data_IF_788712118736
#
_entry.id   IF_788712118736
#
_cell.length_a   1.000
_cell.length_b   1.000
_cell.length_c   1.000
_cell.angle_alpha   90.00
_cell.angle_beta   90.00
_cell.angle_gamma   90.00
#
_symmetry.space_group_name_H-M   'P 1'
#
loop_
_entity.id
_entity.type
_entity.pdbx_description
1 polymer ?
#
# COMPACT_ATOMS: atom_id res chain seq x y z
N UNK A 1 -15.80 -15.40 -24.88
CA UNK A 1 -15.54 -14.61 -24.98
C UNK A 1 -14.06 -14.32 -25.10
N UNK A 2 -13.93 -12.89 -25.52
CA UNK A 2 -12.67 -12.10 -26.01
C UNK A 2 -11.48 -11.46 -24.68
N UNK A 3 -11.98 -11.47 -24.02
CA UNK A 3 -11.44 -11.22 -22.30
C UNK A 3 -11.71 -11.80 -21.65
N UNK A 4 -11.45 -11.99 -20.15
CA UNK A 4 -11.78 -12.45 -19.04
C UNK A 4 -10.26 -12.40 -18.07
N UNK A 5 -11.06 -12.62 -16.58
CA UNK A 5 -10.00 -13.03 -15.66
C UNK A 5 -9.19 -14.27 -15.37
N UNK A 6 -8.11 -14.37 -15.15
CA UNK A 6 -7.64 -15.50 -14.72
C UNK A 6 -8.43 -16.41 -13.99
N UNK A 7 -8.46 -17.99 -14.03
CA UNK A 7 -9.46 -18.90 -13.43
C UNK A 7 -9.20 -18.97 -11.77
N UNK A 8 -8.10 -18.89 -11.73
CA UNK A 8 -8.06 -18.32 -10.02
C UNK A 8 -8.13 -17.46 -9.56
N UNK A 9 -9.02 -16.49 -9.53
CA UNK A 9 -9.49 -15.11 -9.46
C UNK A 9 -10.91 -15.15 -9.54
N UNK A 10 -10.93 -16.65 -9.08
CA UNK A 10 -12.29 -17.13 -8.36
C UNK A 10 -13.74 -16.35 -7.80
N UNK A 11 -12.59 -15.85 -6.38
CA UNK A 11 -13.22 -15.16 -5.40
C UNK A 11 -13.67 -14.03 -6.07
N UNK A 12 -13.15 -12.89 -6.87
CA UNK A 12 -13.68 -11.66 -7.54
C UNK A 12 -14.50 -11.56 -7.89
N UNK A 13 -15.59 -12.73 -8.57
CA UNK A 13 -16.17 -13.13 -9.32
C UNK A 13 -17.69 -12.95 -8.10
N UNK A 14 -17.47 -12.67 -7.07
CA UNK A 14 -18.65 -12.70 -5.96
C UNK A 14 -18.87 -10.97 -5.44
N UNK A 15 -17.91 -10.03 -5.75
CA UNK A 15 -17.52 -8.70 -5.71
C UNK A 15 -18.20 -8.52 -6.80
N UNK A 16 -17.63 -9.21 -8.15
CA UNK A 16 -18.56 -8.67 -8.98
C UNK A 16 -20.18 -9.15 -9.54
N UNK A 17 -20.91 -10.12 -8.93
CA UNK A 17 -21.87 -10.69 -9.05
C UNK A 17 -23.01 -9.60 -8.07
N UNK A 18 -22.26 -9.04 -7.33
CA UNK A 18 -22.91 -8.27 -6.51
C UNK A 18 -23.19 -6.44 -6.96
N UNK A 19 -22.12 -6.20 -7.62
CA UNK A 19 -21.95 -4.68 -8.31
C UNK A 19 -21.19 -3.99 -7.97
N UNK A 20 -20.02 -4.22 -7.12
CA UNK A 20 -19.22 -4.15 -6.41
C UNK A 20 -18.09 -3.86 -7.09
N UNK A 21 -17.65 -4.06 -8.49
CA UNK A 21 -16.86 -3.83 -8.86
C UNK A 21 -16.88 -3.26 -10.39
N UNK A 22 -15.94 -2.53 -10.80
CA UNK A 22 -15.92 -2.02 -12.20
C UNK A 22 -14.36 -2.29 -12.67
N UNK A 23 -14.59 -2.75 -13.68
CA UNK A 23 -13.24 -2.44 -14.69
C UNK A 23 -13.47 -1.40 -16.13
N UNK A 24 -12.16 -1.08 -15.99
CA UNK A 24 -11.46 -0.22 -16.77
C UNK A 24 -10.40 -0.78 -17.84
N UNK A 25 -10.62 -1.02 -18.91
CA UNK A 25 -9.63 -1.36 -19.86
C UNK A 25 -9.00 -0.23 -20.61
N UNK A 26 -7.61 -0.53 -21.02
CA UNK A 26 -7.06 0.70 -21.96
C UNK A 26 -6.29 2.19 -21.13
N UNK A 27 -6.20 1.94 -19.61
CA UNK A 27 -5.81 3.09 -18.70
C UNK A 27 -4.14 2.54 -19.25
N UNK A 28 -3.87 4.14 -19.30
CA UNK A 28 -2.51 4.34 -19.71
C UNK A 28 -2.31 5.81 -19.64
N UNK A 29 -0.80 5.96 -20.21
CA UNK A 29 -0.22 7.50 -20.66
C UNK A 29 0.46 7.02 -21.72
N UNK A 30 0.33 8.18 -23.01
CA UNK A 30 0.76 7.92 -24.28
C UNK A 30 2.68 7.63 -24.17
N UNK A 31 3.04 7.02 -25.37
CA UNK A 31 4.60 7.18 -25.04
C UNK A 31 5.30 6.54 -24.28
N UNK A 32 4.49 5.57 -23.11
CA UNK A 32 4.99 4.42 -21.76
C UNK A 32 6.33 4.06 -22.20
N UNK A 33 7.26 4.19 -21.15
CA UNK A 33 8.69 3.89 -21.22
C UNK A 33 8.61 1.99 -20.64
N UNK A 34 9.63 1.57 -21.00
CA UNK A 34 9.74 0.07 -20.64
C UNK A 34 10.36 -0.16 -19.81
N UNK A 35 10.68 1.02 -19.22
CA UNK A 35 11.68 0.71 -17.57
C UNK A 35 10.61 1.32 -16.46
N UNK A 36 10.48 -0.21 -15.69
CA UNK A 36 9.54 -0.23 -14.09
C UNK A 36 9.52 0.79 -13.49
N UNK A 37 10.99 1.61 -13.12
CA UNK A 37 11.54 2.50 -12.08
C UNK A 37 10.37 4.19 -12.86
N UNK A 38 10.84 3.69 -14.39
CA UNK A 38 9.58 5.34 -14.64
C UNK A 38 8.12 4.95 -14.27
N UNK A 39 7.69 3.74 -15.11
CA UNK A 39 6.52 3.88 -14.94
C UNK A 39 5.40 3.54 -13.68
N UNK A 40 6.46 3.23 -12.73
CA UNK A 40 6.01 3.59 -11.43
C UNK A 40 6.23 5.28 -10.78
N UNK A 41 6.69 5.65 -11.31
CA UNK A 41 6.98 6.66 -10.92
C UNK A 41 5.98 8.10 -11.42
N UNK A 42 6.16 7.71 -12.79
CA UNK A 42 4.66 8.15 -13.13
C UNK A 42 3.45 7.72 -12.77
N UNK A 43 2.82 6.70 -12.27
CA UNK A 43 1.67 6.14 -11.99
C UNK A 43 1.71 6.97 -10.48
N UNK A 44 2.60 7.05 -9.50
CA UNK A 44 2.83 7.48 -8.59
C UNK A 44 2.69 9.15 -8.50
N UNK A 45 3.31 9.48 -9.31
CA UNK A 45 3.74 11.38 -9.12
C UNK A 45 2.66 11.77 -10.20
N UNK A 46 1.59 11.34 -10.92
CA UNK A 46 1.15 11.69 -12.23
C UNK A 46 1.84 12.54 -12.99
N UNK A 47 2.97 12.16 -13.29
CA UNK A 47 4.11 13.14 -14.02
C UNK A 47 4.88 12.30 -15.37
N UNK A 48 3.80 11.93 -16.25
CA UNK A 48 4.69 11.45 -17.60
C UNK A 48 5.65 12.39 -18.28
N UNK A 49 5.66 13.35 -18.33
CA UNK A 49 6.79 14.07 -19.50
C UNK A 49 8.01 15.05 -18.23
N UNK A 50 7.70 14.60 -17.03
CA UNK A 50 8.94 15.54 -16.05
C UNK A 50 8.90 14.35 -14.93
N UNK A 51 10.38 14.68 -14.44
CA UNK A 51 10.44 13.92 -12.86
C UNK A 51 9.62 14.76 -11.72
N UNK A 52 8.67 14.08 -11.41
CA UNK A 52 7.56 14.61 -10.55
C UNK A 52 8.35 14.21 -8.84
N UNK A 53 8.72 15.16 -7.91
CA UNK A 53 9.31 15.49 -7.02
C UNK A 53 8.11 14.60 -5.57
N UNK A 54 7.01 14.86 -6.47
CA UNK A 54 5.36 14.67 -5.18
C UNK A 54 4.62 13.55 -5.69
N UNK A 55 4.26 12.94 -4.27
CA UNK A 55 3.35 12.16 -4.87
C UNK A 55 1.88 12.21 -4.81
N UNK A 56 0.69 11.90 -5.46
CA UNK A 56 -0.35 12.44 -6.05
C UNK A 56 -1.29 12.27 -4.69
N UNK A 57 -1.02 11.35 -4.00
CA UNK A 57 -1.76 10.68 -2.67
C UNK A 57 -0.90 11.63 -1.57
N UNK A 58 0.40 11.75 -1.72
CA UNK A 58 0.76 12.95 -0.90
C UNK A 58 0.15 14.22 -0.78
N UNK A 59 0.02 14.64 -2.11
CA UNK A 59 -1.20 16.21 -2.41
C UNK A 59 -2.33 15.84 -1.73
N UNK A 60 -3.08 14.82 -2.00
CA UNK A 60 -4.51 14.52 -1.33
C UNK A 60 -4.26 14.76 0.15
N UNK A 61 -3.75 13.68 0.55
CA UNK A 61 -3.36 13.93 1.94
C UNK A 61 -3.30 15.46 2.53
N UNK A 62 -2.69 16.00 1.92
CA UNK A 62 -2.66 17.40 2.19
C UNK A 62 -3.63 18.35 1.92
N UNK A 63 -4.81 17.85 1.35
CA UNK A 63 -5.92 18.52 1.09
C UNK A 63 -6.78 18.12 1.74
N UNK A 64 -7.24 16.90 2.25
CA UNK A 64 -7.58 16.52 3.27
C UNK A 64 -8.11 17.00 4.53
N UNK A 65 -6.31 16.88 4.79
CA UNK A 65 -6.46 17.44 6.29
C UNK A 65 -4.72 18.52 6.17
N UNK A 66 -5.09 19.56 5.72
CA UNK A 66 -4.37 20.84 5.66
C UNK A 66 -3.47 21.38 6.46
N UNK A 67 -4.08 21.24 7.99
CA UNK A 67 -3.85 21.74 9.35
C UNK A 67 -2.63 20.43 9.96
N UNK A 68 -2.51 19.65 9.10
CA UNK A 68 -1.95 18.32 10.17
C UNK A 68 -2.97 18.02 11.42
N UNK A 69 -4.03 17.70 11.69
CA UNK A 69 -4.74 17.63 12.58
C UNK A 69 -4.79 15.97 12.64
N UNK A 70 -4.56 15.44 12.06
CA UNK A 70 -4.79 13.76 12.24
C UNK A 70 -3.38 13.17 11.42
N UNK A 71 -2.06 13.10 12.55
CA UNK A 71 -1.08 12.08 11.52
C UNK A 71 -1.59 10.44 11.21
N UNK A 72 -2.33 10.29 11.47
CA UNK A 72 -3.23 8.97 10.91
C UNK A 72 -4.37 9.59 9.84
N UNK A 73 -4.03 10.58 9.28
CA UNK A 73 -4.61 10.69 7.87
C UNK A 73 -4.62 10.21 6.42
N UNK A 74 -3.38 9.30 6.43
CA UNK A 74 -2.97 8.23 5.95
C UNK A 74 -1.83 7.61 6.05
N UNK A 75 -1.84 5.84 5.84
CA UNK A 75 -1.45 4.75 6.62
C UNK A 75 -0.73 4.38 5.39
N UNK A 76 0.55 4.07 5.35
CA UNK A 76 1.19 3.14 4.29
C UNK A 76 1.37 1.89 4.55
N UNK A 77 1.02 0.75 4.21
CA UNK A 77 1.40 -0.53 4.91
C UNK A 77 2.76 -0.89 3.89
N UNK A 78 3.74 -0.62 4.03
CA UNK A 78 5.01 -1.56 3.43
C UNK A 78 6.69 -1.00 4.08
N UNK A 79 7.42 -1.55 3.98
CA UNK A 79 8.63 -1.93 4.31
C UNK A 79 9.30 0.14 4.82
N UNK A 80 9.08 0.89 3.65
CA UNK A 80 9.63 2.23 2.89
C UNK A 80 8.05 3.06 2.55
N UNK A 81 8.53 4.18 2.74
CA UNK A 81 6.82 5.60 2.21
C UNK A 81 7.03 5.37 0.65
N UNK A 82 5.62 4.71 0.09
CA UNK A 82 5.30 4.97 -1.52
C UNK A 82 5.73 6.05 -1.89
N UNK A 83 6.62 6.12 -3.50
CA UNK A 83 6.79 7.45 -3.66
C UNK A 83 4.89 8.45 -4.06
N UNK A 84 4.21 8.05 -4.18
CA UNK A 84 2.49 7.89 -4.42
C UNK A 84 2.28 8.53 -3.15
N UNK A 85 2.83 8.54 -1.57
CA UNK A 85 2.52 9.18 -0.58
C UNK A 85 3.40 10.60 -0.35
N UNK A 86 4.52 10.63 -0.89
CA UNK A 86 5.77 11.44 -0.72
C UNK A 86 5.52 13.07 -1.37
N UNK A 87 5.33 13.63 0.06
CA UNK A 87 5.29 14.87 0.17
C UNK A 87 5.75 15.73 0.83
N UNK A 88 7.40 17.12 0.69
CA UNK A 88 7.36 17.43 1.82
C UNK A 88 6.35 18.13 2.71
N UNK A 89 6.48 17.58 4.51
CA UNK A 89 5.71 18.46 5.09
C UNK A 89 4.08 18.18 5.58
N UNK A 90 4.19 16.66 4.69
CA UNK A 90 2.97 15.95 4.93
C UNK A 90 3.02 14.80 5.90
N UNK A 91 2.93 14.60 6.87
CA UNK A 91 2.93 13.16 7.72
C UNK A 91 1.95 12.18 7.51
N UNK A 92 2.80 11.34 7.14
CA UNK A 92 2.29 9.80 7.14
C UNK A 92 2.69 8.53 7.68
N UNK A 93 2.09 8.22 8.25
CA UNK A 93 2.60 6.74 9.02
C UNK A 93 2.52 5.49 8.43
N UNK A 94 3.82 4.95 8.71
CA UNK A 94 3.95 4.06 7.50
C UNK A 94 4.40 2.18 8.51
N UNK A 95 3.62 1.41 8.16
CA UNK A 95 3.35 0.64 9.14
C UNK A 95 3.98 -0.95 8.22
N UNK A 96 5.11 -1.94 8.57
CA UNK A 96 5.45 -2.84 7.84
C UNK A 96 4.13 -3.78 8.11
N UNK A 97 4.41 -4.17 9.58
CA UNK A 97 3.50 -5.08 10.27
C UNK A 97 3.06 -4.74 11.37
N UNK A 98 1.68 -4.76 11.42
CA UNK A 98 0.87 -4.26 12.73
C UNK A 98 1.19 -5.23 13.49
N UNK A 99 1.32 -6.17 13.86
CA UNK A 99 1.23 -6.85 14.90
C UNK A 99 3.05 -7.25 15.65
N UNK A 100 3.71 -6.58 14.88
CA UNK A 100 5.24 -6.43 15.26
C UNK A 100 5.88 -4.82 15.36
N UNK A 101 4.18 -4.05 15.06
CA UNK A 101 4.91 -2.44 15.00
C UNK A 101 5.28 -2.37 16.52
N UNK A 102 6.52 -1.54 16.67
CA UNK A 102 7.18 -0.82 17.81
C UNK A 102 7.79 -1.77 18.83
N UNK A 103 7.99 -3.06 18.32
CA UNK A 103 8.53 -3.64 18.85
C UNK A 103 10.39 -3.33 18.82
N UNK A 104 10.79 -2.59 19.43
CA UNK A 104 11.91 -2.73 20.08
C UNK A 104 12.26 -2.66 21.46
N UNK A 105 12.28 -4.27 22.13
CA UNK A 105 12.20 -4.26 23.60
C UNK A 105 13.74 -4.66 23.54
N UNK A 106 14.04 -3.98 25.09
CA UNK A 106 15.26 -4.09 25.70
C UNK A 106 16.34 -2.72 25.39
N UNK A 107 16.39 -1.98 24.98
CA UNK A 107 17.36 -1.14 24.57
C UNK A 107 17.16 0.52 25.52
N UNK A 108 18.32 1.18 26.02
CA UNK A 108 18.25 2.53 26.45
C UNK A 108 17.78 3.34 25.71
N UNK A 109 17.12 4.85 26.21
CA UNK A 109 16.33 5.61 25.77
C UNK A 109 17.35 6.27 24.63
N UNK A 110 18.57 6.74 24.80
CA UNK A 110 19.65 6.64 23.60
C UNK A 110 20.16 6.36 22.75
N UNK A 111 19.88 4.93 22.62
CA UNK A 111 20.42 3.93 21.77
C UNK A 111 19.06 3.81 21.08
N UNK A 112 18.11 3.62 21.78
CA UNK A 112 16.57 3.66 21.20
C UNK A 112 16.64 4.80 19.67
N UNK A 113 16.61 6.12 20.47
CA UNK A 113 16.77 7.45 19.26
C UNK A 113 17.42 7.35 18.16
N UNK A 114 18.59 6.72 18.48
CA UNK A 114 19.37 6.75 17.24
C UNK A 114 18.89 5.75 16.09
N UNK A 115 18.58 4.25 16.50
CA UNK A 115 18.04 3.20 15.98
C UNK A 115 16.52 3.75 15.47
N UNK A 116 15.81 4.61 15.87
CA UNK A 116 14.57 5.31 15.45
C UNK A 116 14.93 5.82 14.13
N UNK A 117 16.15 7.22 14.51
CA UNK A 117 16.59 8.01 13.16
C UNK A 117 16.69 7.07 12.20
N UNK A 118 17.49 5.66 12.25
CA UNK A 118 18.25 5.35 10.98
C UNK A 118 17.32 4.40 10.50
N UNK A 119 16.11 3.90 10.86
CA UNK A 119 15.00 3.57 10.91
C UNK A 119 14.20 4.42 9.58
N UNK A 120 13.68 5.76 10.07
CA UNK A 120 13.25 6.36 9.81
C UNK A 120 14.14 7.05 8.55
N UNK A 121 15.34 6.94 8.35
CA UNK A 121 16.28 7.62 7.01
C UNK A 121 16.00 6.38 5.95
N UNK A 122 15.85 4.74 6.77
CA UNK A 122 15.08 3.82 5.91
C UNK A 122 13.90 3.92 5.17
N UNK A 123 12.84 4.13 5.75
CA UNK A 123 11.39 4.31 5.54
C UNK A 123 11.22 5.20 4.74
N UNK A 124 12.16 6.51 4.37
CA UNK A 124 11.87 7.67 4.03
C UNK A 124 12.69 8.03 2.64
N UNK A 125 14.07 7.08 2.95
CA UNK A 125 14.84 7.63 1.84
C UNK A 125 14.35 6.98 0.45
N UNK A 126 13.43 6.66 0.19
CA UNK A 126 13.01 6.63 -1.29
C UNK A 126 12.52 7.87 -1.75
N UNK A 127 11.74 8.37 -0.95
CA UNK A 127 10.57 9.67 -1.45
C UNK A 127 12.12 11.18 -1.07
N UNK A 128 12.56 11.10 -0.31
CA UNK A 128 13.09 12.23 0.11
C UNK A 128 14.71 12.48 -0.23
N UNK A 129 15.51 11.11 -0.81
CA UNK A 129 17.20 11.32 -1.22
C UNK A 129 17.73 11.28 0.32
N UNK A 130 19.12 10.84 0.14
CA UNK A 130 20.09 10.83 1.42
C UNK A 130 20.11 12.09 2.22
N UNK A 131 20.00 13.40 1.71
CA UNK A 131 20.73 14.91 1.95
C UNK A 131 19.25 15.40 2.71
N UNK A 132 18.39 15.07 2.26
CA UNK A 132 17.41 16.53 2.69
C UNK A 132 16.50 15.45 3.87
N UNK A 133 16.53 14.45 4.41
CA UNK A 133 16.31 13.56 4.98
C UNK A 133 16.03 13.67 6.89
N UNK A 134 17.05 14.26 7.02
CA UNK A 134 17.65 14.94 8.32
C UNK A 134 16.59 16.21 8.88
N UNK A 135 16.11 17.21 7.97
CA UNK A 135 15.48 18.34 7.80
C UNK A 135 14.02 17.50 7.58
N UNK A 136 13.39 16.66 6.80
CA UNK A 136 12.42 15.44 6.76
C UNK A 136 12.17 15.09 8.25
N UNK A 137 13.06 15.02 8.70
CA UNK A 137 13.09 14.03 10.05
C UNK A 137 12.58 14.63 11.40
N UNK A 138 13.17 15.78 11.67
CA UNK A 138 13.02 16.94 12.06
C UNK A 138 11.45 17.13 12.96
N UNK A 139 10.22 17.32 11.60
CA UNK A 139 8.98 17.16 12.68
C UNK A 139 7.77 16.21 12.11
N UNK A 140 8.31 15.80 10.92
CA UNK A 140 7.78 14.45 10.52
C UNK A 140 8.26 13.25 11.08
N UNK A 141 9.33 13.07 11.38
CA UNK A 141 9.59 11.72 12.42
C UNK A 141 8.65 11.82 13.57
N UNK A 142 8.51 13.09 14.73
CA UNK A 142 7.98 13.06 15.82
C UNK A 142 6.49 12.35 15.48
N UNK A 143 5.39 13.15 14.29
CA UNK A 143 4.32 12.75 13.92
C UNK A 143 4.54 11.23 13.69
N UNK A 144 5.36 11.15 13.07
CA UNK A 144 5.24 9.14 13.22
C UNK A 144 5.24 8.65 14.64
N UNK A 145 6.31 8.81 14.81
CA UNK A 145 5.98 8.07 16.48
C UNK A 145 4.35 8.28 17.42
N UNK A 146 4.13 9.43 17.37
CA UNK A 146 2.94 9.52 17.82
C UNK A 146 1.69 8.90 17.13
N UNK A 147 1.74 8.79 15.55
CA UNK A 147 0.57 7.74 14.05
C UNK A 147 1.24 6.35 15.52
N UNK A 148 2.38 5.70 15.75
CA UNK A 148 2.57 4.87 15.81
C UNK A 148 2.28 3.79 17.21
N UNK A 149 2.30 5.04 17.96
CA UNK A 149 1.41 4.87 19.06
C UNK A 149 0.19 4.54 19.27
N UNK A 150 -0.52 5.14 18.11
CA UNK A 150 -1.89 5.25 18.06
C UNK A 150 -2.83 3.67 17.28
N UNK A 151 -1.37 3.55 16.39
CA UNK A 151 -1.60 2.40 15.62
C UNK A 151 -1.58 1.15 16.22
N UNK A 152 -1.23 1.13 17.16
CA UNK A 152 -0.62 -0.38 18.57
C UNK A 152 -2.50 -0.51 18.53
N UNK A 153 -2.85 0.55 19.07
CA UNK A 153 -4.33 -0.14 19.22
C UNK A 153 -5.43 -0.83 18.45
N UNK A 154 -5.19 -0.45 17.41
CA UNK A 154 -6.23 -0.97 15.93
C UNK A 154 -6.09 -2.98 16.30
N UNK A 155 -5.51 -3.25 16.35
CA UNK A 155 -5.55 -5.07 16.25
C UNK A 155 -6.17 -5.28 17.94
N UNK A 156 -5.89 -4.55 18.73
CA UNK A 156 -7.02 -4.58 20.15
C UNK A 156 -7.92 -4.51 20.46
N UNK A 157 -8.65 -3.65 19.42
CA UNK A 157 -10.14 -3.37 19.43
C UNK A 157 -10.89 -3.96 18.07
N UNK A 158 -9.81 -4.95 17.42
CA UNK A 158 -10.57 -5.71 16.17
C UNK A 158 -11.00 -7.19 16.35
N UNK A 159 -11.73 -7.51 16.23
CA UNK A 159 -12.54 -8.70 16.23
C UNK A 159 -13.71 -9.33 15.03
N UNK A 160 -13.15 -10.40 14.29
CA UNK A 160 -13.69 -10.76 13.12
C UNK A 160 -13.67 -12.47 13.20
N UNK A 161 -14.94 -12.76 12.70
CA UNK A 161 -14.89 -14.37 12.17
C UNK A 161 -14.26 -14.59 10.51
N UNK A 162 -14.04 -13.91 10.21
CA UNK A 162 -13.04 -13.58 8.66
C UNK A 162 -11.58 -13.90 9.09
N UNK A 163 -11.11 -15.27 8.63
CA UNK A 163 -10.13 -15.87 8.65
C UNK A 163 -9.06 -15.72 7.57
N UNK A 164 -8.01 -14.37 7.30
CA UNK A 164 -7.34 -14.42 6.23
C UNK A 164 -6.03 -15.01 5.94
N UNK A 165 -5.68 -15.33 4.97
CA UNK A 165 -4.58 -16.67 4.45
C UNK A 165 -3.52 -16.26 5.18
N UNK A 166 -2.30 -16.89 5.14
CA UNK A 166 -0.98 -16.48 5.36
C UNK A 166 -0.36 -16.04 3.80
N UNK A 167 -0.56 -15.02 3.95
CA UNK A 167 0.32 -14.52 2.54
C UNK A 167 0.43 -13.24 2.94
N UNK A 168 1.52 -12.00 2.21
CA UNK A 168 2.13 -10.44 2.64
C UNK A 168 1.07 -10.13 2.27
N UNK A 169 0.05 -9.99 1.06
CA UNK A 169 -0.89 -9.24 0.73
C UNK A 169 -2.42 -9.10 1.90
N UNK A 170 -2.56 -10.51 2.04
CA UNK A 170 -3.59 -10.45 3.10
C UNK A 170 -3.33 -10.01 4.34
N UNK A 171 -2.29 -10.41 5.12
CA UNK A 171 -1.55 -9.31 6.21
C UNK A 171 -1.73 -8.42 6.07
N UNK A 172 -1.49 -7.22 4.80
CA UNK A 172 -1.09 -6.10 4.88
C UNK A 172 -3.08 -5.34 4.62
N UNK A 173 -3.70 -6.40 4.25
CA UNK A 173 -4.97 -6.04 3.84
C UNK A 173 -5.75 -5.90 5.15
N UNK A 174 -5.74 -7.54 6.42
CA UNK A 174 -6.08 -7.12 7.24
C UNK A 174 -5.54 -6.60 8.35
N UNK A 175 -4.50 -5.34 8.36
CA UNK A 175 -3.79 -4.69 9.22
C UNK A 175 -4.88 -3.25 8.17
N UNK A 176 -4.72 -2.80 7.30
CA UNK A 176 -5.65 -1.89 6.96
C UNK A 176 -7.51 -1.80 7.13
N UNK A 177 -8.05 -3.13 7.40
CA UNK A 177 -9.29 -3.48 7.99
C UNK A 177 -8.89 -3.03 9.64
N UNK A 178 -8.35 -3.33 10.36
CA UNK A 178 -7.83 -3.49 11.36
C UNK A 178 -8.10 -1.41 11.98
N UNK A 179 -7.11 -0.67 10.86
CA UNK A 179 -7.15 0.93 10.74
C UNK A 179 -8.04 1.42 10.68
N UNK A 180 -8.86 0.37 9.65
CA UNK A 180 -10.06 1.04 9.20
C UNK A 180 -11.17 1.23 10.30
N UNK A 181 -11.37 0.31 10.60
CA UNK A 181 -12.68 -0.08 11.55
C UNK A 181 -12.00 0.22 13.52
N UNK A 182 -10.99 0.53 13.67
CA UNK A 182 -10.49 1.53 15.08
C UNK A 182 -11.02 3.01 14.93
N UNK A 183 -11.22 3.20 13.23
CA UNK A 183 -11.60 4.89 13.03
C UNK A 183 -11.46 5.32 13.94
N UNK A 184 -9.40 5.98 13.34
CA UNK A 184 -8.55 6.66 13.60
C UNK A 184 -8.84 7.90 12.64
N UNK A 185 -10.09 7.86 11.88
CA UNK A 185 -9.59 8.81 11.35
C UNK A 185 -9.49 9.02 9.83
N UNK A 186 -8.94 7.73 9.55
CA UNK A 186 -8.09 7.69 8.38
C UNK A 186 -8.51 7.44 7.09
N UNK A 187 -8.12 7.92 6.20
CA UNK A 187 -8.48 8.71 4.49
C UNK A 187 -8.12 7.81 3.37
N UNK A 188 -7.03 7.63 3.75
CA UNK A 188 -5.71 6.77 2.88
C UNK A 188 -5.31 5.49 3.50
N UNK A 189 -5.37 4.66 2.91
CA UNK A 189 -4.46 3.44 3.01
C UNK A 189 -4.24 2.79 1.78
N UNK A 190 -2.61 2.57 2.09
CA UNK A 190 -1.96 2.07 0.80
C UNK A 190 -1.01 1.16 1.02
N UNK A 191 -0.64 0.12 0.18
CA UNK A 191 0.02 -1.08 0.44
C UNK A 191 0.34 -1.61 -1.50
N UNK A 192 1.45 -2.52 -1.72
CA UNK A 192 1.72 -3.00 -2.44
C UNK A 192 1.56 -4.81 -2.23
N UNK A 193 1.49 -5.22 -3.44
CA UNK A 193 1.78 -6.76 -3.35
C UNK A 193 2.69 -7.04 -4.87
N UNK A 194 4.41 -7.46 -3.89
CA UNK A 194 4.79 -8.20 -4.87
C UNK A 194 5.54 -8.02 -6.47
N UNK A 195 5.91 -8.82 -7.12
CA UNK A 195 6.59 -8.42 -8.64
C UNK A 195 5.47 -9.67 -9.34
N UNK A 196 5.09 -9.12 -9.99
CA UNK A 196 4.71 -9.94 -11.37
C UNK A 196 5.17 -10.11 -12.73
N UNK A 197 6.31 -9.36 -12.60
CA UNK A 197 7.15 -9.43 -12.99
C UNK A 197 8.21 -10.50 -12.87
N UNK A 198 8.23 -11.95 -13.77
CA UNK A 198 8.69 -13.14 -13.43
C UNK A 198 9.51 -13.82 -14.94
N UNK A 199 10.58 -14.17 -14.93
CA UNK A 199 12.18 -14.45 -15.61
C UNK A 199 11.75 -16.07 -15.97
N UNK A 200 10.75 -16.25 -15.22
CA UNK A 200 10.52 -18.12 -15.97
C UNK A 200 9.61 -18.53 -14.75
N UNK A 201 9.14 -19.72 -15.51
CA UNK A 201 7.70 -20.39 -15.05
C UNK A 201 6.57 -19.66 -14.68
N UNK A 202 6.26 -18.57 -15.55
CA UNK A 202 5.19 -17.55 -15.15
C UNK A 202 3.78 -18.28 -15.10
N UNK A 203 3.45 -19.69 -15.54
CA UNK A 203 2.65 -20.01 -15.37
C UNK A 203 1.86 -20.05 -13.97
N UNK A 204 2.75 -21.06 -13.51
CA UNK A 204 2.74 -21.35 -12.20
C UNK A 204 2.95 -20.35 -10.75
N UNK A 205 3.72 -19.20 -10.94
CA UNK A 205 3.77 -17.86 -10.12
C UNK A 205 2.72 -16.97 -10.31
N UNK A 206 2.37 -16.92 -11.84
CA UNK A 206 1.28 -15.98 -11.58
C UNK A 206 -0.22 -16.23 -11.21
N UNK A 207 -0.03 -17.65 -11.70
CA UNK A 207 -1.66 -18.63 -10.98
C UNK A 207 -1.60 -18.11 -9.54
N UNK A 208 -0.59 -18.36 -9.04
CA UNK A 208 -0.39 -18.19 -7.19
C UNK A 208 -0.34 -16.79 -6.49
N UNK A 209 -0.21 -15.54 -7.42
CA UNK A 209 -0.15 -14.10 -7.32
C UNK A 209 -1.20 -13.53 -7.15
N UNK A 210 -2.20 -14.42 -8.50
CA UNK A 210 -3.34 -14.21 -8.67
C UNK A 210 -4.48 -14.84 -7.43
N UNK A 211 -3.72 -15.82 -6.79
CA UNK A 211 -4.82 -16.87 -5.64
C UNK A 211 -4.64 -15.86 -4.81
N UNK A 212 -3.20 -15.10 -4.48
CA UNK A 212 -2.99 -14.72 -2.95
C UNK A 212 -3.47 -12.94 -3.06
N UNK A 213 -3.67 -12.32 -4.22
CA UNK A 213 -4.75 -11.11 -4.32
C UNK A 213 -6.35 -11.76 -4.15
N UNK A 214 -6.89 -12.47 -5.04
CA UNK A 214 -7.62 -12.40 -4.83
C UNK A 214 -8.69 -13.04 -3.34
N UNK A 215 -8.35 -14.09 -2.95
CA UNK A 215 -8.65 -14.40 -1.60
C UNK A 215 -8.39 -13.56 -0.79
N UNK A 216 -7.43 -12.42 -0.59
CA UNK A 216 -7.39 -11.28 0.29
C UNK A 216 -7.85 -10.11 0.25
N UNK A 217 -8.81 -10.02 -0.86
CA UNK A 217 -9.47 -8.94 -1.57
C UNK A 217 -10.64 -9.21 -1.20
N UNK A 218 -11.52 -10.60 -1.37
CA UNK A 218 -12.39 -11.00 -0.87
C UNK A 218 -12.81 -11.36 0.48
N UNK A 219 -11.34 -12.04 1.49
CA UNK A 219 -11.81 -11.50 2.66
C UNK A 219 -11.72 -9.78 2.68
N UNK A 220 -11.09 -9.21 2.85
CA UNK A 220 -11.37 -8.07 2.96
C UNK A 220 -12.47 -7.59 3.14
N UNK A 221 -13.09 -7.60 1.41
CA UNK A 221 -14.41 -6.77 1.66
C UNK A 221 -15.64 -7.60 2.26
N UNK A 222 -15.54 -8.66 2.72
CA UNK A 222 -16.08 -9.33 3.43
C UNK A 222 -16.06 -9.07 5.21
N UNK A 223 -15.14 -8.90 5.47
CA UNK A 223 -14.39 -9.03 6.91
C UNK A 223 -15.00 -6.91 6.98
N UNK A 224 -14.75 -6.18 6.08
CA UNK A 224 -15.80 -4.40 5.98
C UNK A 224 -17.09 -4.84 6.21
N UNK A 225 -17.74 -6.09 5.40
CA UNK A 225 -19.17 -6.35 5.75
C UNK A 225 -19.60 -6.59 6.79
N UNK A 226 -19.17 -7.98 7.27
CA UNK A 226 -19.33 -8.42 8.60
C UNK A 226 -19.38 -7.06 9.71
N UNK A 227 -18.87 -5.80 9.41
CA UNK A 227 -18.40 -4.77 10.21
C UNK A 227 -19.09 -3.59 10.11
N UNK A 228 -20.58 -4.01 8.93
CA UNK A 228 -20.94 -2.74 8.40
C UNK A 228 -20.12 -1.62 8.32
N UNK A 229 -19.06 -1.19 7.65
CA UNK A 229 -17.90 -0.61 7.03
C UNK A 229 -17.68 -0.40 5.93
N UNK A 230 -18.74 -1.44 5.08
CA UNK A 230 -17.87 -1.92 3.74
C UNK A 230 -17.97 -0.32 2.50
N UNK A 231 -19.29 0.17 2.66
CA UNK A 231 -20.22 1.45 2.21
C UNK A 231 -18.98 2.54 2.31
N UNK A 232 -18.53 2.91 2.60
CA UNK A 232 -17.72 4.08 2.85
C UNK A 232 -15.65 3.43 2.04
N UNK A 233 -15.91 3.00 1.41
CA UNK A 233 -14.69 2.15 1.44
C UNK A 233 -14.60 1.71 -0.64
N UNK A 234 -13.57 2.38 -0.94
CA UNK A 234 -12.96 2.54 -2.10
C UNK A 234 -11.45 1.25 -2.38
N UNK A 235 -11.64 0.44 -2.98
CA UNK A 235 -10.07 0.09 -3.50
C UNK A 235 -9.98 0.22 -4.76
N UNK A 236 -8.51 0.91 -5.35
CA UNK A 236 -8.24 1.62 -6.49
C UNK A 236 -6.96 0.14 -6.11
N UNK A 237 -6.63 -0.64 -7.03
CA UNK A 237 -5.80 -1.34 -7.64
C UNK A 237 -5.11 -1.30 -9.55
N UNK A 238 -4.03 -1.20 -9.29
CA UNK A 238 -3.29 -0.80 -10.55
C UNK A 238 -1.77 -1.36 -10.27
N UNK A 239 -1.25 -1.41 -11.98
CA UNK A 239 0.25 -1.81 -11.81
C UNK A 239 0.89 -0.71 -12.74
N UNK A 240 1.91 -0.67 -13.42
CA UNK A 240 2.78 0.23 -13.93
C UNK A 240 2.50 -0.06 -15.09
N UNK A 241 2.43 -1.18 -15.40
CA UNK A 241 2.25 -1.56 -17.24
C UNK A 241 1.74 -3.01 -17.44
N UNK A 242 1.36 -3.65 -18.42
CA UNK A 242 1.51 -4.94 -18.69
C UNK A 242 2.71 -5.57 -19.52
N UNK A 243 2.64 -6.76 -19.81
CA UNK A 243 3.59 -7.13 -20.71
C UNK A 243 2.81 -7.91 -21.71
N UNK A 244 3.27 -7.35 -23.19
CA UNK A 244 2.50 -8.79 -24.56
C UNK A 244 3.96 -9.22 -25.30
N UNK A 245 4.63 -10.25 -24.62
CA UNK A 245 5.24 -10.48 -25.57
C UNK A 245 5.01 -12.62 -25.68
N UNK A 246 5.89 -12.77 -26.88
CA UNK A 246 6.09 -13.83 -27.75
C UNK A 246 6.44 -14.65 -26.47
N UNK A 247 6.53 -16.04 -25.98
CA UNK A 247 6.77 -16.79 -25.01
C UNK A 247 8.55 -17.39 -25.88
N UNK A 248 9.24 -17.24 -24.89
CA UNK A 248 10.72 -17.41 -25.40
C UNK A 248 11.12 -18.79 -25.26
N UNK A 249 10.07 -20.02 -25.12
CA UNK A 249 10.34 -21.48 -24.60
C UNK A 249 10.85 -21.55 -22.91
N UNK A 250 10.85 -20.69 -22.16
CA UNK A 250 11.38 -20.38 -20.34
C UNK A 250 9.71 -20.56 -20.02
N UNK A 251 8.99 -20.28 -19.96
CA UNK A 251 7.36 -19.48 -20.29
C UNK A 251 8.01 -18.08 -19.74
N UNK A 252 7.86 -17.04 -20.71
CA UNK A 252 8.27 -15.76 -20.85
C UNK A 252 7.64 -15.32 -22.01
#
# INVERSE_FOLDING_TARGET
GQVGFHPSMAPMKNIYDRGDMAIIHGVGYPKSPRSHFRSMDIWHTCEPDTLGTEGWLGRATRDIDPNKENVLTTVSFGPALFRALALPGVPVACVDDLDNYGLLPGISEQKQRARILEWFAHLYAPAVGSGPVMDYLGQTGLDTLEGADILKEAPQMYSSSVEYPNTPIAKKLKGIAQVHLANFGTRILYCDHGSFDSHSNQAGMHNKLWVDVSEAVECFFNDLKEHDAGDNVIMLMFSEFGRRTHDNGSGT
#
